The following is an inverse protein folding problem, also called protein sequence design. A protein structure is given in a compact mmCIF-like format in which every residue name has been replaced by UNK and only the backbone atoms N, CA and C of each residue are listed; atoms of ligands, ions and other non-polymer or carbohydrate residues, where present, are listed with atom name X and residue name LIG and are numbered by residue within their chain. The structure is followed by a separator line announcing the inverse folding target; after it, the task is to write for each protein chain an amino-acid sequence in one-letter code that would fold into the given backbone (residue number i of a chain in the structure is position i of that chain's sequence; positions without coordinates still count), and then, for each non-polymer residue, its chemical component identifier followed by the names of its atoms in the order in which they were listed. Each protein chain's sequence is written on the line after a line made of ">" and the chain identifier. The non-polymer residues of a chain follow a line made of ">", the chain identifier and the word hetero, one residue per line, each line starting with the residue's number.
data_IF_420629113895
#
_entry.id   IF_420629113895
#
_cell.length_a   1.000
_cell.length_b   1.000
_cell.length_c   1.000
_cell.angle_alpha   90.00
_cell.angle_beta   90.00
_cell.angle_gamma   90.00
#
_symmetry.space_group_name_H-M   'P 1'
#
loop_
_entity.id
_entity.type
_entity.pdbx_description
1 polymer ?
#
# COMPACT_ATOMS: atom_id res chain seq x y z
N UNK A 1 -23.25 -8.49 32.47
CA UNK A 1 -24.35 -8.83 31.50
C UNK A 1 -24.82 -7.08 30.55
N UNK A 2 -24.09 -7.04 29.98
CA UNK A 2 -23.87 -5.28 28.97
C UNK A 2 -25.02 -5.68 28.19
N UNK A 3 -26.12 -5.06 27.73
CA UNK A 3 -26.89 -5.06 27.04
C UNK A 3 -26.79 -4.15 25.73
N UNK A 4 -26.51 -5.20 24.63
CA UNK A 4 -26.41 -4.99 22.91
C UNK A 4 -27.67 -3.92 22.75
N UNK A 5 -27.54 -2.60 22.48
CA UNK A 5 -28.63 -1.72 21.32
C UNK A 5 -28.08 -1.95 19.96
N UNK A 6 -28.89 -3.29 19.17
CA UNK A 6 -28.57 -3.18 17.96
C UNK A 6 -29.64 -2.26 17.36
N UNK A 7 -29.47 -1.11 16.82
CA UNK A 7 -29.77 -0.36 15.75
C UNK A 7 -29.77 -0.90 14.68
N UNK A 8 -31.61 -1.03 13.95
CA UNK A 8 -31.84 -1.75 12.68
C UNK A 8 -31.99 -0.33 11.69
N UNK A 9 -30.62 -0.20 11.03
CA UNK A 9 -30.82 0.62 10.35
C UNK A 9 -31.68 -0.30 9.14
N UNK A 10 -32.70 0.48 8.63
CA UNK A 10 -33.94 0.28 7.51
C UNK A 10 -33.10 0.25 6.60
N UNK A 11 -32.55 -0.34 5.86
CA UNK A 11 -31.69 -0.31 3.99
C UNK A 11 -32.85 -0.56 3.47
N UNK A 12 -33.39 0.99 2.78
CA UNK A 12 -34.26 1.01 1.69
C UNK A 12 -33.34 0.80 0.25
N UNK A 13 -33.17 -0.43 0.08
CA UNK A 13 -32.95 -0.81 -1.45
C UNK A 13 -33.50 0.22 -2.43
N UNK A 14 -32.99 0.90 -2.99
CA UNK A 14 -33.09 1.78 -3.98
C UNK A 14 -32.10 1.10 -5.28
N UNK A 15 -32.89 1.04 -6.15
CA UNK A 15 -32.25 0.07 -6.82
C UNK A 15 -32.15 1.12 -8.38
N UNK A 16 -31.02 1.45 -8.20
CA UNK A 16 -30.49 2.46 -9.12
C UNK A 16 -29.60 1.90 -10.08
N UNK A 17 -29.73 2.24 -11.42
CA UNK A 17 -29.78 1.84 -12.75
C UNK A 17 -27.90 1.81 -13.13
N UNK A 18 -27.06 1.14 -12.59
CA UNK A 18 -25.92 0.99 -12.76
C UNK A 18 -25.62 1.44 -14.58
N UNK A 19 -25.25 3.03 -15.32
CA UNK A 19 -24.51 3.35 -16.28
C UNK A 19 -23.27 2.89 -15.68
N UNK A 20 -23.13 1.70 -16.60
CA UNK A 20 -21.44 1.15 -16.69
C UNK A 20 -20.72 2.11 -16.94
N UNK A 21 -20.16 3.11 -16.25
CA UNK A 21 -18.97 3.72 -16.38
C UNK A 21 -17.71 2.76 -16.80
N UNK A 22 -17.24 2.44 -17.60
CA UNK A 22 -16.07 1.59 -17.95
C UNK A 22 -15.17 1.80 -16.73
N UNK A 23 -15.31 0.90 -15.26
CA UNK A 23 -14.32 1.74 -14.31
C UNK A 23 -12.80 0.82 -14.73
N UNK A 24 -12.24 1.64 -15.32
CA UNK A 24 -10.29 1.06 -15.59
C UNK A 24 -9.91 1.54 -13.71
N UNK A 25 -10.19 0.12 -13.18
CA UNK A 25 -9.34 0.24 -12.02
C UNK A 25 -7.63 0.01 -12.31
N UNK A 26 -6.81 1.57 -11.88
CA UNK A 26 -6.24 1.80 -12.69
C UNK A 26 -5.50 1.57 -10.98
N UNK A 27 -5.02 0.04 -10.57
CA UNK A 27 -4.13 0.15 -9.44
C UNK A 27 -3.08 0.81 -8.89
N UNK A 28 -3.05 1.76 -8.30
CA UNK A 28 -1.81 2.76 -7.72
C UNK A 28 -0.92 2.03 -6.95
N UNK A 29 0.42 1.45 -7.87
CA UNK A 29 1.49 0.29 -7.62
C UNK A 29 2.13 0.96 -6.28
N UNK A 30 2.12 1.46 -5.59
CA UNK A 30 2.94 1.55 -4.33
C UNK A 30 2.15 2.97 -3.52
N UNK A 31 2.24 2.77 -2.47
CA UNK A 31 1.50 4.19 -1.75
C UNK A 31 2.48 5.18 -1.41
N UNK A 32 2.80 6.19 -2.56
CA UNK A 32 3.89 6.50 -2.94
C UNK A 32 3.49 8.43 -2.24
N UNK A 33 2.64 8.20 -0.82
CA UNK A 33 2.45 9.04 -0.50
C UNK A 33 2.82 9.25 1.32
N UNK A 34 3.80 8.01 1.53
CA UNK A 34 3.94 7.81 2.75
C UNK A 34 5.72 6.71 2.55
N UNK A 35 6.81 7.96 3.07
CA UNK A 35 8.04 7.15 2.87
C UNK A 35 8.54 5.98 3.31
N UNK A 36 8.90 5.01 2.36
CA UNK A 36 8.91 3.54 2.71
C UNK A 36 10.09 3.32 3.95
N UNK A 37 10.24 1.75 4.30
CA UNK A 37 11.43 1.62 5.20
C UNK A 37 12.46 1.74 3.76
N UNK A 38 13.59 2.12 4.19
CA UNK A 38 14.60 1.57 3.10
C UNK A 38 15.78 0.39 3.73
N UNK A 39 15.84 -0.96 3.18
CA UNK A 39 16.78 -2.04 3.68
C UNK A 39 17.72 -2.02 2.53
N UNK A 40 19.00 -1.98 2.76
CA UNK A 40 19.97 -2.55 2.32
C UNK A 40 20.77 -3.64 2.59
N UNK A 41 20.69 -4.72 1.65
CA UNK A 41 21.03 -6.27 2.17
C UNK A 41 22.21 -6.28 0.91
N UNK A 42 23.81 -6.67 2.05
CA UNK A 42 25.22 -6.55 1.61
C UNK A 42 25.31 -7.93 1.35
N UNK A 43 25.54 -8.80 0.25
CA UNK A 43 26.06 -10.17 -0.11
C UNK A 43 27.36 -9.65 0.15
N UNK A 44 28.07 -10.65 1.27
CA UNK A 44 29.52 -10.16 1.68
C UNK A 44 29.98 -10.61 0.44
N UNK A 45 31.65 -10.22 0.34
CA UNK A 45 32.45 -10.83 -0.88
C UNK A 45 32.18 -10.21 -2.40
N UNK A 46 32.73 -11.37 -3.24
CA UNK A 46 32.05 -11.41 -4.65
C UNK A 46 33.39 -10.60 -5.43
N UNK A 47 33.52 -11.36 -6.53
CA UNK A 47 34.34 -10.90 -7.77
C UNK A 47 35.84 -11.72 -7.34
N UNK A 48 36.92 -10.69 -6.94
CA UNK A 48 37.83 -11.19 -6.83
C UNK A 48 38.63 -12.10 -4.90
N UNK A 49 37.16 -11.16 -4.59
CA UNK A 49 37.12 -11.99 -2.67
C UNK A 49 36.30 -12.85 -2.83
N UNK A 50 36.59 -14.24 -2.81
CA UNK A 50 35.82 -14.98 -2.69
C UNK A 50 35.38 -15.44 -1.38
N UNK A 51 35.53 -14.93 -0.03
CA UNK A 51 35.53 -14.70 0.90
C UNK A 51 36.04 -16.38 1.69
N UNK A 52 35.40 -17.36 2.39
CA UNK A 52 35.96 -18.78 2.92
C UNK A 52 35.72 -19.53 1.89
N UNK A 53 35.89 -20.42 1.36
CA UNK A 53 36.07 -21.53 0.25
C UNK A 53 36.44 -23.34 0.65
N UNK A 54 35.42 -23.55 1.21
CA UNK A 54 35.67 -25.26 2.15
C UNK A 54 34.44 -25.96 1.09
N UNK A 55 34.89 -27.40 1.13
CA UNK A 55 33.90 -28.52 1.12
C UNK A 55 32.76 -28.19 -0.31
N UNK A 56 33.42 -27.58 -1.35
CA UNK A 56 32.68 -26.85 -2.97
C UNK A 56 32.30 -26.14 -2.79
N UNK A 57 31.75 -25.51 -1.53
CA UNK A 57 30.98 -24.17 -1.31
C UNK A 57 32.24 -23.11 -0.84
N UNK A 58 31.86 -21.54 -2.14
CA UNK A 58 32.55 -20.49 -2.05
C UNK A 58 31.37 -19.55 -1.73
N UNK A 59 31.74 -18.96 -0.43
CA UNK A 59 31.23 -17.72 0.69
C UNK A 59 30.47 -16.90 -0.05
N UNK A 60 31.25 -16.32 -0.89
CA UNK A 60 30.67 -15.39 -1.90
C UNK A 60 29.00 -15.62 -2.74
N UNK A 61 29.04 -16.83 -3.36
CA UNK A 61 28.11 -17.58 -3.90
C UNK A 61 26.78 -17.56 -3.13
N UNK A 62 27.29 -18.24 -1.74
CA UNK A 62 25.96 -18.35 -0.53
C UNK A 62 25.53 -17.14 -0.39
N UNK A 63 26.26 -16.22 -0.27
CA UNK A 63 25.93 -14.75 0.65
C UNK A 63 24.82 -14.01 -0.73
N UNK A 64 25.24 -14.49 -2.06
CA UNK A 64 24.65 -13.66 -3.14
C UNK A 64 23.07 -14.42 -3.29
N UNK A 65 23.38 -15.63 -3.62
CA UNK A 65 21.77 -17.05 -2.84
C UNK A 65 20.45 -16.51 -2.00
N UNK A 66 21.73 -16.02 -1.16
CA UNK A 66 20.60 -15.84 0.41
C UNK A 66 20.21 -14.53 0.72
N UNK A 67 20.90 -13.70 0.09
CA UNK A 67 20.74 -12.28 -0.19
C UNK A 67 19.43 -11.65 -1.09
N UNK A 68 19.72 -12.68 -2.57
CA UNK A 68 18.93 -12.57 -3.69
C UNK A 68 16.90 -13.16 -2.83
N UNK A 69 16.97 -14.26 -2.38
CA UNK A 69 16.38 -14.81 -1.54
C UNK A 69 15.54 -13.73 -0.40
N UNK A 70 16.26 -13.37 0.62
CA UNK A 70 15.83 -12.18 1.24
C UNK A 70 15.07 -11.16 0.83
N UNK A 71 15.75 -10.60 -0.06
CA UNK A 71 15.36 -9.30 -1.14
C UNK A 71 13.92 -10.13 -1.27
N UNK A 72 13.93 -11.00 -2.57
CA UNK A 72 12.79 -11.54 -2.75
C UNK A 72 11.20 -11.68 -2.20
N UNK A 73 11.67 -12.46 -0.92
CA UNK A 73 10.63 -12.35 0.20
C UNK A 73 10.11 -10.93 1.15
N UNK A 74 10.98 -10.13 1.36
CA UNK A 74 11.13 -9.01 1.80
C UNK A 74 9.83 -8.08 1.14
N UNK A 75 10.19 -7.97 -0.52
CA UNK A 75 9.34 -7.05 -1.84
C UNK A 75 7.88 -8.11 -1.75
N UNK A 76 7.37 -8.79 -1.01
CA UNK A 76 6.27 -9.32 -0.82
C UNK A 76 5.54 -8.35 1.18
N UNK A 77 5.79 -7.49 1.59
CA UNK A 77 6.06 -6.51 1.99
C UNK A 77 5.86 -5.01 1.92
N UNK A 78 4.26 -4.75 2.40
CA UNK A 78 3.99 -3.42 1.90
C UNK A 78 5.03 -2.31 2.64
N UNK A 79 5.18 -0.65 1.73
CA UNK A 79 5.99 -0.18 2.88
C UNK A 79 7.76 -0.14 2.83
N UNK A 80 8.34 -1.33 1.91
CA UNK A 80 9.75 -1.25 2.10
C UNK A 80 10.52 -0.97 0.58
N UNK A 81 11.51 -0.61 0.66
CA UNK A 81 11.94 -1.06 -0.64
C UNK A 81 13.48 -1.33 -0.23
N UNK A 82 13.83 -1.93 -0.99
CA UNK A 82 14.69 -3.29 -0.64
C UNK A 82 16.17 -3.22 -1.62
N UNK A 83 17.30 -3.08 -1.57
CA UNK A 83 18.44 -2.87 -2.67
C UNK A 83 19.18 -3.74 -2.02
N UNK A 84 20.02 -3.97 -2.86
CA UNK A 84 21.39 -5.17 -2.64
C UNK A 84 22.53 -4.55 -3.17
N UNK A 85 23.58 -4.26 -2.53
CA UNK A 85 25.22 -4.01 -2.78
C UNK A 85 25.30 -4.37 -4.12
N UNK A 86 25.24 -5.61 -4.57
CA UNK A 86 26.11 -6.18 -5.71
C UNK A 86 24.62 -7.42 -6.02
N UNK A 87 24.54 -7.42 -7.49
CA UNK A 87 23.35 -8.55 -7.50
C UNK A 87 23.99 -9.41 -8.67
N UNK A 88 25.27 -9.40 -9.08
CA UNK A 88 26.15 -10.43 -9.76
C UNK A 88 27.25 -10.61 -9.18
N UNK A 89 28.56 -11.47 -8.98
CA UNK A 89 29.37 -11.63 -8.83
C UNK A 89 30.52 -10.58 -9.02
N UNK A 90 31.03 -9.63 -8.64
CA UNK A 90 31.54 -8.31 -8.61
C UNK A 90 31.98 -7.62 -7.07
N UNK A 91 33.18 -7.70 -7.30
CA UNK A 91 33.62 -6.91 -5.93
C UNK A 91 33.27 -5.50 -5.86
N UNK A 92 33.00 -5.24 -4.24
CA UNK A 92 32.20 -3.87 -3.90
C UNK A 92 33.76 -3.91 -3.00
N UNK A 93 34.18 -2.51 -2.48
CA UNK A 93 34.99 -2.48 -1.46
C UNK A 93 33.71 -2.00 0.22
N UNK A 94 34.84 -2.49 1.05
CA UNK A 94 33.40 -2.08 2.71
C UNK A 94 33.17 -0.54 2.46
N UNK A 95 33.79 0.34 2.20
CA UNK A 95 33.47 1.95 2.28
C UNK A 95 32.42 1.84 1.04
N UNK A 96 32.31 1.63 -0.20
CA UNK A 96 31.74 1.45 -0.98
C UNK A 96 30.18 0.84 -0.75
N UNK A 97 30.22 -0.60 -0.05
CA UNK A 97 29.20 -1.26 0.41
C UNK A 97 27.72 -0.01 0.96
N UNK A 98 28.47 0.31 2.40
CA UNK A 98 28.25 1.18 3.33
C UNK A 98 27.66 2.64 2.19
N UNK A 99 28.65 3.53 1.45
CA UNK A 99 27.95 4.84 0.62
C UNK A 99 27.36 4.64 0.04
N UNK A 100 26.88 2.85 -0.44
CA UNK A 100 25.87 2.99 -1.24
C UNK A 100 24.45 2.91 -0.17
N UNK A 101 24.85 2.41 0.87
CA UNK A 101 23.20 2.52 2.12
C UNK A 101 23.13 4.11 2.26
N UNK A 102 24.12 4.52 2.16
CA UNK A 102 24.24 6.19 2.60
C UNK A 102 23.45 6.99 1.63
N UNK A 103 23.49 6.95 0.41
CA UNK A 103 23.43 7.58 -0.63
C UNK A 103 21.49 7.45 -0.97
N UNK A 104 21.00 5.95 -0.78
CA UNK A 104 19.41 5.50 -0.55
C UNK A 104 18.98 6.36 0.85
N UNK A 105 19.50 6.47 1.91
CA UNK A 105 18.66 6.87 2.76
C UNK A 105 18.60 5.53 3.87
N UNK A 106 19.33 4.51 3.69
CA UNK A 106 18.97 3.18 4.02
C UNK A 106 18.61 3.27 5.51
N UNK A 107 17.36 2.69 6.17
CA UNK A 107 17.15 2.54 7.48
C UNK A 107 18.19 1.36 7.92
N UNK A 108 18.28 0.38 7.88
CA UNK A 108 19.26 -0.96 7.96
C UNK A 108 19.64 -1.18 6.63
N UNK A 109 21.53 -1.46 7.21
CA UNK A 109 21.88 -2.29 6.42
C UNK A 109 22.50 -3.72 7.04
N UNK A 110 22.73 -4.61 6.31
CA UNK A 110 22.46 -6.04 6.38
C UNK A 110 23.16 -6.71 5.28
N UNK A 111 24.45 -6.98 6.60
CA UNK A 111 26.01 -7.61 5.42
C UNK A 111 25.65 -9.25 5.75
N UNK A 112 25.10 -9.95 5.16
CA UNK A 112 24.86 -11.23 4.82
C UNK A 112 26.34 -12.34 4.35
N UNK A 113 26.61 -12.79 5.33
CA UNK A 113 27.89 -13.92 5.08
C UNK A 113 27.77 -15.11 5.96
N UNK A 114 28.49 -16.03 5.57
CA UNK A 114 29.08 -17.24 6.12
C UNK A 114 29.68 -17.76 6.46
N UNK A 115 30.09 -18.60 7.93
CA UNK A 115 31.56 -18.06 8.98
C UNK A 115 32.43 -19.45 8.69
N UNK A 116 33.70 -19.35 8.74
CA UNK A 116 34.44 -20.52 8.81
C UNK A 116 35.17 -20.33 9.98
N UNK A 117 35.84 -21.53 10.74
CA UNK A 117 36.28 -21.72 11.69
C UNK A 117 37.48 -23.36 11.64
N UNK A 118 38.81 -22.97 11.73
CA UNK A 118 40.08 -23.12 11.56
C UNK A 118 39.53 -25.28 11.67
N UNK A 119 39.67 -25.64 13.00
CA UNK A 119 38.68 -27.03 13.81
C UNK A 119 37.78 -27.35 12.72
N UNK A 120 37.07 -26.99 12.14
CA UNK A 120 35.61 -27.34 11.33
C UNK A 120 34.92 -27.94 11.97
N UNK A 121 34.47 -27.85 13.72
CA UNK A 121 34.11 -28.06 14.75
C UNK A 121 32.79 -27.61 14.76
N UNK A 122 33.41 -25.84 14.90
CA UNK A 122 32.10 -24.77 14.78
C UNK A 122 31.09 -24.74 13.77
N UNK A 123 29.84 -24.35 14.70
CA UNK A 123 28.80 -24.59 13.94
C UNK A 123 28.02 -23.49 14.46
N UNK A 124 26.18 -23.15 13.65
CA UNK A 124 25.84 -21.93 14.44
C UNK A 124 25.57 -20.67 13.72
N UNK A 125 24.93 -20.18 14.13
CA UNK A 125 24.27 -18.66 13.40
C UNK A 125 24.78 -17.51 14.81
N UNK A 126 25.28 -16.73 14.17
CA UNK A 126 25.29 -15.24 15.22
C UNK A 126 24.84 -14.25 14.18
N UNK A 127 24.65 -13.37 14.70
CA UNK A 127 24.38 -11.63 14.24
C UNK A 127 25.30 -10.56 14.79
N UNK A 128 26.33 -9.87 14.21
CA UNK A 128 26.95 -8.94 14.97
C UNK A 128 25.96 -7.62 14.77
N UNK A 129 25.99 -6.48 16.06
CA UNK A 129 25.55 -5.50 15.44
C UNK A 129 26.33 -4.01 16.15
N UNK A 130 26.09 -2.73 16.24
CA UNK A 130 26.77 -1.98 16.60
C UNK A 130 26.98 -2.08 18.08
N UNK A 131 28.24 -1.59 18.68
CA UNK A 131 27.67 -1.01 20.42
C UNK A 131 27.33 0.25 20.15
N UNK A 132 27.13 0.22 21.92
CA UNK A 132 26.08 1.37 22.37
C UNK A 132 26.87 2.76 22.87
N UNK A 133 28.33 2.63 22.41
CA UNK A 133 29.30 3.82 22.84
C UNK A 133 29.01 5.15 22.60
N UNK A 134 28.44 4.93 21.38
CA UNK A 134 28.25 6.06 20.21
C UNK A 134 26.85 6.12 19.55
N UNK A 135 25.98 7.13 19.28
CA UNK A 135 24.91 7.13 18.50
C UNK A 135 24.04 5.81 19.36
N UNK A 136 24.15 5.76 20.51
CA UNK A 136 23.49 5.15 21.03
C UNK A 136 22.23 4.32 21.06
N UNK A 137 21.47 4.77 20.45
CA UNK A 137 20.07 4.70 19.64
C UNK A 137 20.24 3.74 18.31
N UNK A 138 21.27 3.82 17.75
CA UNK A 138 21.15 3.13 16.52
C UNK A 138 22.69 1.87 17.09
N UNK A 139 22.69 2.25 18.27
CA UNK A 139 23.47 0.49 18.78
C UNK A 139 21.96 -0.13 19.29
N UNK A 140 20.86 0.13 19.88
CA UNK A 140 20.01 -0.36 20.15
C UNK A 140 18.93 -1.21 19.31
N UNK A 141 18.77 0.01 18.62
CA UNK A 141 18.35 -0.70 16.96
C UNK A 141 18.83 -1.72 16.47
N UNK A 142 20.54 -1.85 16.19
CA UNK A 142 21.03 -2.55 15.98
C UNK A 142 20.86 -4.19 16.70
N UNK A 143 20.52 -3.79 17.85
CA UNK A 143 20.40 -4.61 18.92
C UNK A 143 19.53 -5.51 18.61
N UNK A 144 18.18 -4.89 18.18
CA UNK A 144 17.05 -5.18 18.52
C UNK A 144 16.82 -5.50 16.92
N UNK A 145 17.08 -5.52 16.10
CA UNK A 145 16.95 -5.56 14.64
C UNK A 145 18.19 -7.40 14.39
N UNK A 146 19.17 -7.12 15.38
CA UNK A 146 20.15 -8.67 15.61
C UNK A 146 18.99 -9.49 16.05
N UNK A 147 18.37 -9.15 17.16
CA UNK A 147 17.43 -10.31 18.15
C UNK A 147 16.90 -10.82 16.82
N UNK A 148 16.04 -10.31 16.13
CA UNK A 148 14.74 -10.89 15.13
C UNK A 148 15.26 -11.74 14.55
N UNK A 149 16.58 -11.06 13.80
CA UNK A 149 16.80 -12.19 12.75
C UNK A 149 17.26 -13.15 13.61
N UNK A 150 17.95 -13.16 14.59
CA UNK A 150 18.57 -14.27 15.36
C UNK A 150 17.46 -15.91 15.37
N UNK A 151 16.80 -15.10 16.22
CA UNK A 151 15.17 -15.98 16.18
C UNK A 151 14.67 -17.00 15.02
N UNK A 152 14.71 -15.62 13.94
CA UNK A 152 14.31 -17.02 12.60
C UNK A 152 15.32 -17.51 12.26
N UNK A 153 16.60 -17.60 12.52
CA UNK A 153 17.50 -18.56 12.10
C UNK A 153 17.55 -19.68 12.90
N UNK A 154 17.21 -19.22 14.23
CA UNK A 154 17.28 -20.52 15.19
C UNK A 154 16.41 -21.57 14.90
N UNK A 155 14.90 -20.92 14.44
CA UNK A 155 14.28 -21.68 13.93
C UNK A 155 13.78 -22.70 13.14
N UNK A 156 14.87 -22.27 12.38
CA UNK A 156 15.07 -23.24 10.93
C UNK A 156 16.14 -24.55 11.72
N UNK A 157 15.81 -24.85 12.74
CA UNK A 157 17.23 -25.85 13.60
C UNK A 157 18.79 -25.64 13.74
N UNK A 158 18.95 -24.20 13.39
CA UNK A 158 20.71 -23.66 13.91
C UNK A 158 20.68 -23.26 14.70
N UNK A 159 22.09 -23.87 15.27
CA UNK A 159 22.52 -23.13 16.44
C UNK A 159 22.75 -21.86 16.79
N UNK A 160 21.79 -21.81 18.23
CA UNK A 160 21.96 -20.18 18.39
C UNK A 160 23.36 -20.06 19.15
N UNK A 161 24.31 -19.44 18.38
CA UNK A 161 25.51 -18.69 19.12
C UNK A 161 25.54 -16.92 19.21
N UNK A 162 24.23 -16.84 19.47
CA UNK A 162 23.72 -15.76 19.74
C UNK A 162 23.90 -14.11 18.80
N UNK A 163 23.33 -13.20 19.45
CA UNK A 163 23.81 -11.64 19.05
C UNK A 163 25.17 -10.86 19.56
N UNK A 164 25.93 -10.32 19.09
CA UNK A 164 27.33 -9.90 19.39
C UNK A 164 27.48 -8.60 19.14
N UNK A 165 28.49 -7.48 19.96
CA UNK A 165 28.77 -6.37 19.75
C UNK A 165 30.62 -7.20 19.72
N UNK A 166 31.61 -6.36 18.86
CA UNK A 166 33.11 -6.61 18.80
C UNK A 166 33.61 -5.13 18.49
N UNK A 167 33.91 -4.95 19.94
CA UNK A 167 35.04 -3.74 19.62
C UNK A 167 36.66 -3.98 19.24
N UNK A 168 37.04 -2.55 18.09
CA UNK A 168 38.07 -2.72 17.77
C UNK A 168 38.99 -3.14 19.13
N UNK A 169 40.12 -3.64 18.98
CA UNK A 169 41.44 -4.40 19.03
C UNK A 169 42.14 -3.40 18.89
N UNK A 170 42.58 -2.44 18.60
CA UNK A 170 44.21 -1.87 18.00
C UNK A 170 43.71 -0.31 18.32
N UNK A 171 42.70 -0.09 18.76
CA UNK A 171 42.65 1.64 19.38
C UNK A 171 42.06 2.70 18.92
N UNK A 172 40.81 1.86 18.03
CA UNK A 172 40.18 3.13 17.03
C UNK A 172 39.22 2.93 17.75
N UNK A 173 38.68 4.71 17.44
CA UNK A 173 37.83 5.45 18.26
C UNK A 173 36.78 6.17 17.33
N UNK A 174 35.50 6.22 17.90
CA UNK A 174 34.37 7.53 17.37
C UNK A 174 34.96 8.95 17.71
N UNK A 175 34.41 9.67 17.59
CA UNK A 175 34.22 11.04 17.32
C UNK A 175 34.11 11.38 19.04
N UNK A 176 33.39 10.63 20.02
CA UNK A 176 33.15 11.14 21.06
C UNK A 176 34.05 10.17 22.02
N UNK A 177 35.47 9.67 21.28
CA UNK A 177 36.66 9.40 21.92
C UNK A 177 36.10 7.57 22.53
N UNK A 178 35.20 7.22 22.48
CA UNK A 178 34.57 6.06 22.97
C UNK A 178 35.32 4.72 21.60
N UNK A 179 35.28 3.82 22.34
CA UNK A 179 35.35 2.85 21.28
C UNK A 179 34.87 1.92 20.41
N UNK A 180 35.31 2.30 19.30
CA UNK A 180 34.73 2.20 17.61
C UNK A 180 34.05 0.25 17.98
N UNK A 181 33.34 0.27 16.67
CA UNK A 181 33.02 -1.39 16.16
C UNK A 181 34.35 -1.48 15.79
N UNK A 182 35.06 -3.34 15.72
CA UNK A 182 35.63 -3.78 15.22
C UNK A 182 35.62 -3.73 13.44
N UNK A 183 34.19 -4.48 13.30
CA UNK A 183 33.57 -4.49 11.52
C UNK A 183 33.33 -3.09 10.48
N UNK A 184 34.09 -2.79 9.61
CA UNK A 184 34.42 -1.39 8.94
C UNK A 184 32.45 -0.95 8.41
N UNK A 185 31.88 -1.97 8.04
CA UNK A 185 30.67 -1.65 7.54
C UNK A 185 29.34 -1.63 8.97
N UNK A 186 29.42 -1.96 9.72
CA UNK A 186 29.18 -1.73 11.50
C UNK A 186 29.71 -0.55 11.53
N UNK A 187 30.87 -0.20 11.88
CA UNK A 187 31.41 1.38 12.01
C UNK A 187 30.96 2.16 11.51
N UNK A 188 31.24 2.24 9.80
CA UNK A 188 30.94 3.40 9.12
C UNK A 188 29.38 3.49 8.82
N UNK A 189 28.69 2.57 9.30
CA UNK A 189 26.99 2.50 8.83
C UNK A 189 26.68 3.08 10.08
N UNK A 190 27.00 3.13 11.41
CA UNK A 190 26.78 3.71 12.58
C UNK A 190 27.30 5.18 12.73
N UNK A 191 28.66 5.62 12.01
CA UNK A 191 29.19 6.76 11.89
C UNK A 191 27.92 7.98 10.49
N UNK A 192 27.23 7.16 9.86
CA UNK A 192 26.48 7.51 8.75
C UNK A 192 24.54 7.68 9.27
N UNK A 193 24.57 7.39 10.76
CA UNK A 193 23.40 6.74 11.40
C UNK A 193 22.47 5.88 11.17
N UNK A 194 22.66 5.11 10.75
CA UNK A 194 21.90 3.74 10.79
C UNK A 194 22.41 2.95 10.95
N UNK A 195 22.01 1.18 11.93
CA UNK A 195 22.44 0.30 11.87
C UNK A 195 22.74 -0.71 11.04
N UNK A 196 23.79 -1.27 10.90
CA UNK A 196 24.58 -1.99 9.96
C UNK A 196 24.84 -3.49 10.86
N UNK A 197 24.34 -4.70 10.34
CA UNK A 197 24.81 -5.84 10.92
C UNK A 197 25.36 -6.71 10.32
N UNK A 198 25.68 -7.95 10.64
CA UNK A 198 26.26 -8.66 10.16
C UNK A 198 25.98 -9.81 10.10
N UNK A 199 24.98 -11.23 9.57
CA UNK A 199 24.75 -12.19 9.60
C UNK A 199 25.63 -13.10 9.02
N UNK A 200 26.00 -14.21 10.27
CA UNK A 200 26.74 -15.14 10.15
C UNK A 200 25.57 -16.34 10.16
N UNK A 201 25.18 -16.86 9.06
CA UNK A 201 24.23 -17.88 8.71
C UNK A 201 24.66 -19.26 9.59
N UNK A 202 25.56 -20.13 8.78
CA UNK A 202 26.09 -21.35 9.29
C UNK A 202 27.74 -21.01 8.67
N UNK A 203 28.19 -22.15 9.44
CA UNK A 203 29.92 -22.66 9.11
C UNK A 203 30.46 -23.33 7.95
N UNK A 204 30.61 -22.66 7.08
CA UNK A 204 31.09 -23.69 5.41
C UNK A 204 32.52 -24.45 6.00
N UNK A 205 33.22 -23.97 6.99
CA UNK A 205 34.18 -24.97 7.39
C UNK A 205 33.27 -26.71 8.18
N UNK A 206 31.89 -26.37 8.37
CA UNK A 206 31.68 -27.18 9.32
C UNK A 206 30.38 -28.59 8.02
N UNK A 207 31.24 -29.33 7.79
CA UNK A 207 30.09 -30.71 7.05
C UNK A 207 28.77 -30.63 7.50
N UNK A 208 28.12 -30.62 8.95
CA UNK A 208 27.19 -30.82 8.77
C UNK A 208 26.20 -29.19 8.41
N UNK A 209 26.82 -27.93 8.83
CA UNK A 209 26.11 -27.38 8.70
C UNK A 209 25.94 -26.91 7.02
N UNK A 210 27.13 -27.30 6.39
CA UNK A 210 26.95 -27.74 4.96
C UNK A 210 25.97 -28.46 4.24
N UNK A 211 25.56 -29.55 4.76
CA UNK A 211 24.66 -30.76 4.27
C UNK A 211 23.19 -30.04 4.51
N UNK A 212 22.99 -29.45 5.68
CA UNK A 212 21.39 -28.80 6.59
C UNK A 212 21.53 -27.82 6.05
N UNK A 213 22.33 -26.94 5.37
CA UNK A 213 21.79 -25.41 5.29
C UNK A 213 22.21 -24.56 3.72
N UNK A 214 23.19 -25.60 3.46
CA UNK A 214 23.48 -24.78 1.94
C UNK A 214 23.43 -25.71 0.75
N UNK A 215 23.33 -27.03 0.63
CA UNK A 215 23.30 -28.12 -0.04
C UNK A 215 22.35 -28.06 -0.98
N UNK A 216 21.34 -27.27 -1.30
CA UNK A 216 20.88 -26.73 -2.68
C UNK A 216 20.13 -25.59 -2.40
N UNK A 217 19.54 -24.90 -3.04
CA UNK A 217 18.96 -23.73 -3.89
C UNK A 217 17.83 -23.63 -3.00
N UNK A 218 17.00 -24.61 -1.96
CA UNK A 218 16.04 -24.26 -1.71
C UNK A 218 16.26 -24.14 0.00
N UNK A 219 17.08 -24.71 0.22
CA UNK A 219 18.01 -24.43 1.62
C UNK A 219 18.49 -23.11 1.77
N UNK A 220 19.29 -22.41 0.75
CA UNK A 220 19.81 -21.05 0.46
C UNK A 220 18.21 -20.25 0.71
N UNK A 221 17.06 -20.58 0.04
CA UNK A 221 16.24 -19.30 -0.16
C UNK A 221 15.17 -19.93 1.61
N UNK A 222 15.31 -20.60 2.36
CA UNK A 222 14.72 -20.77 3.61
C UNK A 222 16.12 -19.72 4.82
N UNK A 223 17.16 -19.65 4.24
CA UNK A 223 17.92 -19.14 4.98
C UNK A 223 17.54 -17.47 4.67
N UNK A 224 17.52 -16.77 3.29
CA UNK A 224 17.33 -15.65 3.06
C UNK A 224 15.69 -15.29 3.60
N UNK A 225 14.69 -15.99 3.61
CA UNK A 225 13.43 -15.91 3.69
C UNK A 225 13.65 -15.48 5.53
N UNK A 226 14.24 -16.70 6.29
CA UNK A 226 14.41 -16.47 7.69
C UNK A 226 14.76 -14.58 8.04
N UNK A 227 16.08 -14.83 7.20
CA UNK A 227 16.42 -13.22 7.38
C UNK A 227 15.34 -12.17 7.20
N UNK A 228 14.62 -12.22 6.20
CA UNK A 228 13.28 -11.62 6.04
C UNK A 228 12.39 -11.40 6.65
N UNK A 229 11.94 -12.41 7.15
CA UNK A 229 11.08 -12.71 8.29
C UNK A 229 11.54 -11.56 9.62
N UNK A 230 13.10 -12.00 10.14
CA UNK A 230 12.95 -10.85 10.84
C UNK A 230 13.29 -9.91 10.92
N UNK A 231 13.40 -8.81 9.50
CA UNK A 231 13.65 -7.81 9.37
C UNK A 231 12.50 -7.26 9.36
N UNK A 232 11.13 -8.31 8.85
CA UNK A 232 9.48 -7.58 9.02
C UNK A 232 8.99 -7.70 10.19
N UNK A 233 9.58 -8.69 11.03
CA UNK A 233 8.93 -8.52 12.15
C UNK A 233 9.72 -7.23 13.09
N UNK A 234 10.85 -7.40 13.08
CA UNK A 234 11.71 -6.08 13.17
C UNK A 234 10.72 -4.67 13.38
N UNK A 235 10.28 -4.23 11.41
CA UNK A 235 9.88 -2.73 11.72
C UNK A 235 8.43 -3.31 11.92
N UNK A 236 7.76 -4.85 12.03
CA UNK A 236 6.19 -4.64 12.05
C UNK A 236 5.46 -4.71 10.60
N UNK A 237 6.55 -4.85 9.54
CA UNK A 237 5.87 -5.00 8.04
C UNK A 237 4.31 -5.86 7.65
N UNK A 238 3.59 -5.62 6.76
CA UNK A 238 2.47 -6.07 6.69
C UNK A 238 2.83 -7.06 5.22
N UNK A 239 2.41 -7.26 4.59
CA UNK A 239 2.55 -8.13 3.56
C UNK A 239 1.56 -7.31 3.12
N UNK A 240 2.10 -7.81 1.27
CA UNK A 240 0.86 -6.58 0.48
C UNK A 240 -0.23 -7.19 0.47
N UNK A 241 -0.93 -6.93 0.89
CA UNK A 241 -2.82 -6.81 1.08
C UNK A 241 -3.03 -5.78 0.24
N UNK A 242 -4.26 -5.86 -0.61
CA UNK A 242 -4.46 -4.61 -1.54
C UNK A 242 -6.16 -4.28 -0.62
N UNK A 243 -6.87 -3.11 -0.21
CA UNK A 243 -7.77 -2.66 -0.23
C UNK A 243 -8.57 -2.23 -0.89
N UNK A 244 -9.87 -3.12 -0.65
CA UNK A 244 -11.24 -2.54 -1.89
C UNK A 244 -12.07 -1.75 -1.15
N UNK A 245 -11.55 -0.91 -2.04
CA UNK A 245 -12.93 0.48 -1.82
C UNK A 245 -14.04 0.16 -3.11
N UNK A 246 -15.44 -0.51 -2.10
CA UNK A 246 -16.09 -1.20 -2.32
C UNK A 246 -17.42 -0.19 -3.16
N UNK A 247 -17.62 0.89 -2.46
CA UNK A 247 -18.54 2.07 -2.91
C UNK A 247 -18.09 3.43 -2.70
N UNK A 248 -18.12 4.34 -3.27
CA UNK A 248 -17.97 5.84 -3.13
C UNK A 248 -19.43 6.42 -3.79
N UNK A 249 -20.54 6.52 -2.56
CA UNK A 249 -21.54 7.67 -3.27
C UNK A 249 -21.99 9.07 -2.31
N UNK A 250 -22.06 9.84 -3.87
CA UNK A 250 -23.18 11.09 -3.02
C UNK A 250 -24.37 11.31 -1.95
N UNK A 251 -24.36 11.42 -1.16
CA UNK A 251 -25.96 11.86 -0.24
C UNK A 251 -26.51 13.36 -0.75
N UNK A 252 -27.78 13.13 -0.39
CA UNK A 252 -28.22 14.74 -0.70
C UNK A 252 -27.88 15.94 -0.46
N UNK A 253 -26.51 16.00 0.35
CA UNK A 253 -26.47 17.42 1.16
C UNK A 253 -24.83 17.23 0.16
N UNK A 254 -24.66 16.40 -0.77
CA UNK A 254 -22.95 16.45 -1.58
C UNK A 254 -21.80 15.42 -0.88
N UNK A 255 -22.55 15.48 0.65
CA UNK A 255 -21.22 14.57 1.13
C UNK A 255 -21.11 13.21 0.65
N UNK A 256 -19.42 12.54 0.73
CA UNK A 256 -19.42 11.50 0.19
C UNK A 256 -19.47 10.30 0.88
N UNK A 257 -20.33 9.00 1.06
CA UNK A 257 -20.06 8.12 1.75
C UNK A 257 -19.33 7.13 0.69
N UNK A 258 -18.08 6.74 1.98
CA UNK A 258 -17.11 5.35 1.32
C UNK A 258 -17.58 3.97 2.40
N UNK A 259 -17.32 2.94 1.47
CA UNK A 259 -17.14 1.92 2.43
C UNK A 259 -16.02 1.06 1.66
N UNK A 260 -15.49 0.16 2.55
CA UNK A 260 -14.18 -0.73 1.74
C UNK A 260 -14.48 -2.53 2.62
N UNK A 261 -13.99 -3.28 2.15
CA UNK A 261 -13.58 -4.13 2.48
C UNK A 261 -12.58 -4.10 4.14
N UNK A 262 -12.99 -5.24 4.81
CA UNK A 262 -12.08 -5.27 6.24
C UNK A 262 -10.99 -5.96 5.86
N UNK A 263 -9.88 -5.52 6.14
CA UNK A 263 -8.59 -6.04 6.37
C UNK A 263 -7.81 -6.74 8.15
N UNK A 264 -7.52 -8.12 7.84
CA UNK A 264 -7.15 -8.46 8.86
C UNK A 264 -5.52 -7.53 9.22
N UNK A 265 -5.64 -8.25 10.43
CA UNK A 265 -4.24 -7.52 10.93
C UNK A 265 -3.77 -6.13 10.77
N UNK A 266 -4.83 -5.45 10.60
CA UNK A 266 -4.66 -3.50 10.58
C UNK A 266 -4.63 -2.71 11.87
N UNK A 267 -4.38 -1.84 12.43
CA UNK A 267 -4.65 -0.98 12.98
C UNK A 267 -5.78 -0.01 12.76
N UNK A 268 -6.18 0.21 11.16
CA UNK A 268 -6.99 1.12 10.57
C UNK A 268 -6.65 1.56 8.78
N UNK A 269 -7.39 2.36 9.02
CA UNK A 269 -7.09 2.87 7.38
C UNK A 269 -6.90 4.23 7.23
N UNK A 270 -6.48 4.62 6.55
CA UNK A 270 -6.16 6.32 5.90
C UNK A 270 -7.30 6.32 4.47
N UNK A 271 -7.75 7.52 4.54
CA UNK A 271 -8.66 7.90 3.24
C UNK A 271 -7.61 8.92 2.78
N UNK A 272 -7.83 9.23 1.51
CA UNK A 272 -6.89 9.74 0.19
C UNK A 272 -8.23 10.19 -0.57
N UNK A 273 -8.20 11.86 -0.87
CA UNK A 273 -9.19 12.47 -2.07
C UNK A 273 -8.21 13.07 -3.00
N UNK A 274 -8.52 13.29 -3.99
CA UNK A 274 -8.37 14.37 -5.06
C UNK A 274 -9.51 14.94 -5.59
N UNK A 275 -9.51 15.93 -6.31
CA UNK A 275 -10.43 16.79 -7.22
C UNK A 275 -10.13 16.49 -8.01
N UNK A 276 -10.95 16.50 -9.29
CA UNK A 276 -11.04 16.32 -10.61
C UNK A 276 -10.00 18.01 -10.88
N UNK A 277 -9.35 17.58 -12.01
CA UNK A 277 -7.71 18.82 -11.92
C UNK A 277 -7.00 18.86 -11.30
N UNK A 278 -6.73 18.08 -10.03
CA UNK A 278 -5.63 18.59 -9.00
C UNK A 278 -5.09 16.98 -9.30
N UNK A 279 -3.58 16.91 -9.20
CA UNK A 279 -2.83 16.03 -9.88
C UNK A 279 -2.72 15.06 -8.30
N UNK A 280 -2.19 15.22 -7.24
CA UNK A 280 -2.58 15.21 -5.96
C UNK A 280 -3.26 14.75 -4.99
N UNK A 281 -3.53 13.73 -4.30
CA UNK A 281 -3.83 13.34 -3.81
C UNK A 281 -3.37 13.67 -2.48
N UNK A 282 -4.56 14.30 -1.50
CA UNK A 282 -4.29 14.59 0.07
C UNK A 282 -4.98 13.33 1.22
N UNK A 283 -4.27 13.11 2.27
CA UNK A 283 -4.83 12.23 3.04
C UNK A 283 -5.82 13.46 3.70
N UNK A 284 -7.44 12.58 4.14
CA UNK A 284 -8.33 13.68 4.54
C UNK A 284 -8.85 12.95 5.78
N UNK A 285 -8.78 11.34 5.98
CA UNK A 285 -9.03 10.95 7.20
C UNK A 285 -7.85 10.08 7.65
N UNK A 286 -7.91 9.23 8.84
CA UNK A 286 -7.75 8.43 9.70
C UNK A 286 -8.33 7.65 10.57
N UNK A 287 -9.10 6.47 10.09
CA UNK A 287 -9.52 5.67 10.30
C UNK A 287 -8.76 4.47 11.68
N UNK A 288 -8.94 4.89 13.46
CA UNK A 288 -8.52 4.12 14.31
C UNK A 288 -8.45 2.67 14.41
N UNK A 289 -9.90 1.88 13.68
CA UNK A 289 -10.42 0.48 14.21
C UNK A 289 -10.08 -0.11 12.66
N UNK A 290 -9.56 -1.45 12.86
CA UNK A 290 -9.58 -1.62 11.46
C UNK A 290 -10.83 -2.59 11.22
N UNK A 291 -12.18 -2.24 12.42
CA UNK A 291 -13.45 -2.73 12.11
C UNK A 291 -14.76 -1.89 11.30
N UNK A 292 -13.95 -0.74 11.46
CA UNK A 292 -14.77 0.67 10.78
C UNK A 292 -14.26 0.44 9.23
N UNK A 293 -15.38 0.27 8.61
CA UNK A 293 -14.95 -0.35 7.00
C UNK A 293 -15.87 1.10 6.18
N UNK A 294 -16.34 2.21 7.04
CA UNK A 294 -16.73 3.04 6.32
C UNK A 294 -16.39 4.57 6.48
N UNK A 295 -16.72 5.71 5.77
CA UNK A 295 -16.36 7.23 6.16
C UNK A 295 -17.39 7.85 5.24
N UNK A 296 -18.01 9.27 6.01
CA UNK A 296 -18.31 10.58 5.08
C UNK A 296 -17.16 11.35 5.15
N UNK A 297 -17.27 11.91 3.98
CA UNK A 297 -16.50 12.83 3.99
C UNK A 297 -17.65 14.32 3.58
N UNK A 298 -17.65 15.11 4.41
CA UNK A 298 -18.22 16.03 4.61
C UNK A 298 -17.58 17.49 4.53
N UNK A 299 -16.31 17.13 3.98
CA UNK A 299 -16.02 18.68 3.33
C UNK A 299 -15.49 18.62 1.74
N UNK A 300 -16.51 17.88 1.30
CA UNK A 300 -17.09 17.67 -0.48
C UNK A 300 -17.73 19.36 -0.89
N UNK A 301 -17.49 19.94 -2.25
CA UNK A 301 -18.00 20.77 -2.59
C UNK A 301 -18.81 20.76 -3.73
N UNK A 302 -20.63 20.80 -3.28
CA UNK A 302 -21.64 20.47 -4.69
C UNK A 302 -21.07 20.69 -5.34
N UNK A 303 -21.44 19.68 -6.45
CA UNK A 303 -20.60 19.72 -8.17
C UNK A 303 -19.55 19.72 -8.37
N UNK A 304 -18.46 19.28 -7.32
CA UNK A 304 -17.08 18.78 -7.88
C UNK A 304 -17.00 17.12 -8.09
N UNK A 305 -16.47 16.81 -9.03
CA UNK A 305 -15.80 15.26 -9.11
C UNK A 305 -14.66 14.78 -8.02
N UNK A 306 -15.01 14.20 -7.37
CA UNK A 306 -13.40 13.61 -6.42
C UNK A 306 -12.92 12.09 -6.83
N UNK A 307 -12.25 11.96 -6.69
CA UNK A 307 -11.28 10.19 -6.52
C UNK A 307 -10.75 10.31 -5.68
N UNK A 308 -11.46 8.98 -4.86
CA UNK A 308 -11.16 8.38 -3.55
C UNK A 308 -10.25 7.13 -3.67
N UNK A 309 -9.48 7.19 -3.10
CA UNK A 309 -8.43 5.58 -2.60
C UNK A 309 -8.51 5.34 -1.20
N UNK A 310 -7.81 4.04 -0.81
CA UNK A 310 -7.68 4.17 1.32
C UNK A 310 -6.52 3.51 0.68
N UNK A 311 -5.89 3.19 2.21
CA UNK A 311 -4.49 2.14 2.63
C UNK A 311 -5.03 1.64 3.97
N UNK A 312 -4.67 0.54 4.00
CA UNK A 312 -4.38 0.17 5.44
C UNK A 312 -3.01 0.43 6.31
N UNK A 313 -3.42 0.43 7.46
CA UNK A 313 -2.04 1.00 8.08
C UNK A 313 -1.91 -0.03 9.61
N UNK A 314 -0.19 -0.01 9.66
CA UNK A 314 0.30 -0.98 10.83
C UNK A 314 1.24 0.03 11.71
N UNK A 315 0.74 0.09 13.16
CA UNK A 315 1.42 0.74 13.83
C UNK A 315 2.75 -0.19 13.98
N UNK A 316 3.81 0.03 13.49
CA UNK A 316 4.67 -0.83 13.28
C UNK A 316 6.17 -0.50 14.31
N UNK A 317 6.71 -1.35 14.96
CA UNK A 317 7.80 -1.07 15.84
C UNK A 317 8.67 0.28 15.86
N UNK A 318 8.93 0.40 14.84
CA UNK A 318 9.62 1.95 14.32
C UNK A 318 9.07 2.81 13.45
N UNK A 319 8.15 2.12 12.79
CA UNK A 319 7.74 3.22 11.74
C UNK A 319 6.04 2.47 11.93
N UNK A 320 4.46 3.45 11.53
CA UNK A 320 3.51 3.36 10.20
C UNK A 320 4.19 2.41 9.58
N UNK A 321 3.62 1.59 9.37
CA UNK A 321 3.70 0.83 7.37
C UNK A 321 2.36 0.63 7.01
N UNK A 322 2.11 0.73 5.70
CA UNK A 322 0.64 1.00 4.53
C UNK A 322 0.86 -0.16 3.76
N UNK A 323 -0.33 -0.43 3.83
CA UNK A 323 -0.48 -1.43 2.64
C UNK A 323 -0.90 -0.71 0.90
N UNK A 324 -0.56 -1.08 0.21
CA UNK A 324 -0.54 -0.94 -1.19
C UNK A 324 -1.68 0.44 -0.96
N UNK A 325 -2.21 1.01 -2.09
CA UNK A 325 -3.83 1.92 -1.63
C UNK A 325 -4.66 0.63 -2.92
N UNK A 326 -5.76 1.02 -2.41
CA UNK A 326 -6.88 0.34 -2.88
C UNK A 326 -7.37 0.99 -4.74
N UNK A 327 -8.37 0.59 -5.50
CA UNK A 327 -8.47 0.56 -6.27
C UNK A 327 -9.05 1.94 -6.17
N UNK A 328 -8.91 3.39 -7.06
CA UNK A 328 -9.59 4.68 -7.58
C UNK A 328 -10.94 4.18 -7.67
N UNK A 329 -12.25 5.18 -6.70
CA UNK A 329 -13.65 5.59 -7.21
C UNK A 329 -13.73 6.93 -7.41
N UNK A 330 -14.01 6.87 -8.82
CA UNK A 330 -14.59 8.75 -8.72
C UNK A 330 -16.15 8.72 -8.83
N UNK A 331 -16.36 9.66 -7.98
CA UNK A 331 -17.57 9.90 -7.54
C UNK A 331 -17.94 11.51 -7.77
N UNK A 332 -19.00 12.07 -8.16
CA UNK A 332 -19.55 13.35 -8.22
C UNK A 332 -20.25 13.83 -6.29
N UNK A 333 -19.53 14.54 -5.94
CA UNK A 333 -20.15 15.23 -5.02
C UNK A 333 -21.70 16.14 -5.30
N UNK A 334 -22.78 15.63 -5.87
CA UNK A 334 -23.80 16.02 -6.38
C UNK A 334 -25.08 16.57 -5.35
N UNK A 335 -25.78 17.47 -5.91
CA UNK A 335 -26.63 17.64 -5.08
C UNK A 335 -27.69 16.58 -5.22
N UNK A 336 -29.33 16.27 -5.13
CA UNK A 336 -29.99 15.43 -5.58
C UNK A 336 -30.61 16.16 -6.23
N UNK A 337 -30.41 15.56 -7.83
CA UNK A 337 -32.14 15.90 -8.69
C UNK A 337 -33.32 15.55 -8.54
N UNK A 338 -34.04 15.92 -8.01
CA UNK A 338 -35.57 15.89 -8.04
C UNK A 338 -36.38 15.55 -9.14
N UNK A 339 -36.81 14.15 -9.28
CA UNK A 339 -37.68 14.18 -10.37
C UNK A 339 -38.98 15.19 -10.16
N UNK A 340 -39.11 15.62 -11.58
CA UNK A 340 -40.57 16.71 -12.05
C UNK A 340 -41.67 15.72 -11.62
N UNK A 341 -42.27 16.51 -10.88
CA UNK A 341 -43.81 15.98 -10.40
C UNK A 341 -45.15 16.84 -11.66
N UNK A 342 -46.25 15.66 -11.03
CA UNK A 342 -46.81 16.68 -11.92
C UNK A 342 -47.48 16.64 -13.17
N UNK A 343 -46.42 15.67 -14.19
CA UNK A 343 -46.46 15.45 -15.18
C UNK A 343 -47.83 15.27 -16.12
N UNK A 344 -48.08 16.09 -16.93
CA UNK A 344 -49.70 15.80 -17.65
C UNK A 344 -49.55 16.33 -18.83
N UNK A 345 -50.09 15.29 -19.89
CA UNK A 345 -50.14 15.22 -21.23
C UNK A 345 -51.18 15.66 -21.95
N UNK A 346 -51.36 16.24 -22.19
CA UNK A 346 -52.81 16.62 -23.25
C UNK A 346 -52.48 16.48 -24.25
N UNK A 347 -53.71 16.08 -25.67
CA UNK A 347 -53.20 16.02 -27.04
C UNK A 347 -54.55 16.94 -27.91
N UNK A 348 -54.39 17.83 -28.23
CA UNK A 348 -55.31 18.27 -29.07
C UNK A 348 -55.02 18.32 -30.70
N UNK A 349 -55.95 18.14 -31.85
CA UNK A 349 -55.75 18.71 -33.17
C UNK A 349 -54.19 17.70 -33.60
N UNK A 350 -53.61 16.89 -33.34
CA UNK A 350 -52.11 16.46 -33.78
C UNK A 350 -51.05 17.11 -32.91
N UNK A 351 -51.37 18.17 -31.91
CA UNK A 351 -50.62 18.93 -31.07
C UNK A 351 -50.72 17.97 -29.78
N UNK A 352 -49.40 17.69 -28.94
CA UNK A 352 -49.05 16.99 -27.67
C UNK A 352 -48.18 18.20 -26.97
N UNK A 353 -49.15 18.23 -25.73
CA UNK A 353 -48.73 19.68 -24.63
C UNK A 353 -48.10 18.75 -23.83
N UNK A 354 -47.14 18.64 -23.08
CA UNK A 354 -46.37 17.89 -21.73
C UNK A 354 -46.31 19.15 -20.74
N UNK A 355 -47.09 18.77 -20.03
CA UNK A 355 -46.84 20.16 -18.61
C UNK A 355 -46.17 19.39 -17.44
N UNK A 356 -45.45 19.84 -16.54
CA UNK A 356 -44.97 19.94 -15.20
C UNK A 356 -44.37 20.99 -14.10
N UNK A 357 -44.43 20.31 -12.95
CA UNK A 357 -43.82 21.42 -12.23
C UNK A 357 -42.35 21.67 -12.01
N UNK A 358 -41.88 22.62 -11.82
CA UNK A 358 -40.47 22.74 -11.99
C UNK A 358 -39.98 22.13 -10.71
N UNK A 359 -38.28 21.66 -10.96
CA UNK A 359 -37.78 21.44 -9.54
C UNK A 359 -36.44 22.32 -9.35
N UNK A 360 -36.40 22.48 -8.10
CA UNK A 360 -34.99 23.38 -7.56
C UNK A 360 -34.01 22.63 -8.01
N UNK A 361 -32.93 23.03 -8.06
CA UNK A 361 -31.32 22.65 -8.69
C UNK A 361 -31.03 21.97 -9.65
N UNK A 362 -31.93 22.01 -10.78
CA UNK A 362 -31.92 21.66 -12.13
C UNK A 362 -30.93 22.62 -13.16
N UNK A 363 -30.70 21.83 -14.05
CA UNK A 363 -29.96 23.38 -15.63
C UNK A 363 -31.21 22.98 -16.44
N UNK A 364 -32.04 22.39 -16.18
CA UNK A 364 -33.53 22.10 -17.17
C UNK A 364 -34.00 20.30 -17.43
N UNK A 365 -34.99 19.79 -18.35
CA UNK A 365 -35.43 18.59 -18.35
C UNK A 365 -35.12 17.85 -19.86
N UNK A 366 -35.09 16.88 -19.55
CA UNK A 366 -35.07 15.94 -20.43
C UNK A 366 -36.95 14.56 -20.66
N UNK A 367 -37.33 14.94 -21.74
CA UNK A 367 -38.72 14.15 -22.15
C UNK A 367 -38.45 13.15 -23.08
N UNK A 368 -38.82 12.14 -22.41
CA UNK A 368 -38.82 10.85 -23.08
C UNK A 368 -40.00 10.33 -23.51
N UNK A 369 -40.29 9.71 -24.76
CA UNK A 369 -41.53 9.08 -25.25
C UNK A 369 -41.14 7.52 -25.38
N UNK A 370 -42.49 6.57 -25.49
CA UNK A 370 -42.08 5.43 -25.73
C UNK A 370 -43.54 4.44 -26.36
N UNK A 371 -43.42 4.56 -27.67
CA UNK A 371 -44.69 4.25 -28.32
C UNK A 371 -45.37 2.64 -28.42
N UNK A 372 -45.65 2.10 -28.12
CA UNK A 372 -46.31 0.39 -28.60
C UNK A 372 -45.26 -0.44 -28.97
N UNK A 373 -44.66 0.21 -30.39
CA UNK A 373 -43.61 0.09 -31.10
C UNK A 373 -42.28 0.18 -30.73
N UNK A 374 -41.72 0.98 -29.46
CA UNK A 374 -40.39 1.28 -29.64
C UNK A 374 -40.14 0.17 -27.98
N UNK A 375 -39.21 -0.55 -28.09
CA UNK A 375 -38.50 -1.29 -27.32
C UNK A 375 -37.93 -0.78 -26.21
N UNK A 376 -38.11 0.21 -26.00
CA UNK A 376 -37.74 1.61 -24.42
C UNK A 376 -37.85 3.02 -25.26
N UNK A 377 -37.49 3.74 -23.74
CA UNK A 377 -37.34 4.87 -24.05
C UNK A 377 -37.00 5.90 -25.10
N UNK A 378 -37.37 6.48 -25.35
CA UNK A 378 -36.67 7.55 -26.64
C UNK A 378 -36.26 9.33 -26.30
N UNK A 379 -35.23 9.70 -26.50
CA UNK A 379 -35.52 11.42 -25.88
C UNK A 379 -35.83 11.94 -26.82
N UNK A 380 -37.09 12.76 -26.61
CA UNK A 380 -37.73 13.69 -27.48
C UNK A 380 -37.33 14.88 -27.41
N UNK A 381 -36.96 15.61 -26.04
CA UNK A 381 -36.64 16.71 -26.41
C UNK A 381 -35.78 17.00 -25.11
N UNK A 382 -34.89 17.84 -24.88
CA UNK A 382 -34.42 18.82 -23.81
C UNK A 382 -34.57 19.81 -23.72
N UNK A 383 -35.03 20.57 -22.27
CA UNK A 383 -35.02 22.22 -22.65
C UNK A 383 -34.30 22.26 -21.60
N UNK A 384 -33.86 23.70 -21.63
CA UNK A 384 -33.09 24.23 -20.83
C UNK A 384 -33.96 25.53 -19.56
N UNK A 385 -32.98 25.43 -18.94
CA UNK A 385 -34.10 26.06 -17.52
C UNK A 385 -34.97 25.83 -16.62
N UNK A 386 -34.33 25.73 -15.40
CA UNK A 386 -35.24 25.36 -13.96
C UNK A 386 -36.75 25.72 -13.82
N UNK A 387 -36.94 26.96 -14.58
CA UNK A 387 -37.88 27.24 -14.35
C UNK A 387 -38.98 26.88 -16.34
N UNK A 388 -38.67 26.18 -16.41
CA UNK A 388 -39.44 25.81 -17.81
C UNK A 388 -40.39 24.42 -16.88
N UNK A 389 -41.54 24.56 -17.43
CA UNK A 389 -42.78 24.21 -17.24
C UNK A 389 -43.20 22.96 -17.97
N UNK A 390 -43.27 23.44 -19.27
CA UNK A 390 -44.07 22.99 -20.61
C UNK A 390 -43.52 22.77 -22.01
N UNK A 391 -43.55 21.51 -22.26
CA UNK A 391 -42.84 21.28 -23.67
C UNK A 391 -44.50 21.22 -24.96
N UNK A 392 -43.97 21.16 -26.27
CA UNK A 392 -45.17 21.24 -27.03
C UNK A 392 -44.66 20.47 -28.37
N UNK A 393 -44.89 19.52 -28.93
CA UNK A 393 -44.34 18.85 -29.53
C UNK A 393 -45.84 18.49 -30.83
N UNK A 394 -45.32 18.75 -32.09
CA UNK A 394 -45.98 19.16 -33.16
C UNK A 394 -46.39 17.76 -33.71
N UNK A 395 -47.53 17.21 -34.57
CA UNK A 395 -47.00 15.66 -35.10
C UNK A 395 -46.97 14.56 -34.40
N UNK A 396 -47.51 14.43 -33.08
CA UNK A 396 -47.08 13.10 -32.55
C UNK A 396 -48.41 12.67 -32.35
N UNK A 397 -48.12 11.14 -31.51
CA UNK A 397 -49.44 10.40 -31.42
C UNK A 397 -50.34 10.49 -29.82
N UNK A 398 -51.30 10.69 -29.45
CA UNK A 398 -51.60 10.48 -28.37
C UNK A 398 -51.53 9.42 -27.27
N UNK A 399 -51.42 8.20 -27.50
CA UNK A 399 -50.89 6.71 -27.56
C UNK A 399 -49.54 6.87 -26.82
N UNK A 400 -49.02 7.55 -26.69
CA UNK A 400 -47.86 7.11 -26.16
C UNK A 400 -47.41 7.04 -24.53
N UNK A 401 -46.79 6.78 -23.91
CA UNK A 401 -46.36 6.85 -22.37
C UNK A 401 -44.74 7.89 -22.72
N UNK A 402 -45.24 8.93 -21.68
CA UNK A 402 -43.83 9.78 -21.72
C UNK A 402 -43.80 9.75 -20.15
N UNK A 403 -41.98 10.22 -20.19
CA UNK A 403 -41.34 10.33 -18.86
C UNK A 403 -40.70 11.61 -18.75
N UNK A 404 -40.40 11.95 -17.83
CA UNK A 404 -39.52 13.32 -17.48
C UNK A 404 -38.80 13.73 -16.49
N UNK A 405 -37.18 13.49 -16.88
CA UNK A 405 -36.54 13.69 -15.30
C UNK A 405 -35.89 15.60 -15.66
N UNK A 406 -35.37 15.40 -14.42
CA UNK A 406 -34.52 16.91 -14.59
C UNK A 406 -32.94 16.56 -14.69
N UNK A 407 -31.96 17.58 -15.79
CA UNK A 407 -30.81 17.46 -15.87
C UNK A 407 -30.11 18.67 -14.57
N UNK A 408 -29.18 18.00 -14.92
CA UNK A 408 -27.62 19.35 -14.29
C UNK A 408 -26.77 19.02 -15.69
N UNK A 409 -25.91 20.09 -15.59
CA UNK A 409 -24.36 19.89 -16.58
C UNK A 409 -23.42 20.27 -15.54
N UNK A 410 -22.29 19.23 -15.50
CA UNK A 410 -21.12 19.37 -14.71
C UNK A 410 -19.97 19.26 -16.12
N UNK A 411 -19.09 20.51 -16.17
CA UNK A 411 -18.17 20.35 -17.22
C UNK A 411 -18.75 20.17 -18.55
N UNK A 412 -18.29 18.77 -19.27
CA UNK A 412 -18.66 18.08 -20.61
C UNK A 412 -19.84 17.14 -20.38
N UNK A 413 -20.22 17.28 -18.96
CA UNK A 413 -21.18 15.74 -18.98
C UNK A 413 -22.25 16.73 -18.57
N UNK A 414 -23.34 15.64 -18.28
CA UNK A 414 -24.51 16.01 -17.96
C UNK A 414 -25.36 14.93 -17.29
N UNK A 415 -25.89 14.63 -16.03
CA UNK A 415 -26.33 13.69 -15.22
C UNK A 415 -27.87 14.19 -15.27
N UNK A 416 -28.71 13.05 -15.60
CA UNK A 416 -30.22 13.16 -15.24
C UNK A 416 -30.88 11.91 -14.29
N UNK A 417 -31.75 12.21 -13.61
CA UNK A 417 -32.58 11.54 -12.94
C UNK A 417 -33.89 11.50 -13.62
N UNK A 418 -34.80 9.78 -13.71
CA UNK A 418 -35.78 9.68 -13.80
C UNK A 418 -36.84 9.28 -12.80
#
# INVERSE_FOLDING_TARGET
>A
MKKFKRRIVAVTLIIGMLLSLNQTTVYAKTNAYEKPIVIVLDPGHGGRDSGATRHWYCEKTLNLAIAKACKAELEKYSGVKVYLTRSNDFFVSLGGRVQFAKNRNADLFVALHNNSSINGRTNGASVYYPNMSYRSQVGKDGKDAASYIQRELVALGIKNNGTHIRNTENGGKYPNKSKSDYYSVIRQSKMCGFPGLIVEHAFVSNLSDCSKFFSSADKLKKLGKADAKGIAKYYGLVEKDTPVLTSAQADEDGNVQLQWDVMDEMDGYRVYRRAQGVSSYTKIATIKDESETDYVDETTKKGTIYYYMIAGYHNGRKKVTYTDTSNIVKVAALETLYTPQNLKVTAEQGVVQITWEATEHTDGYIIERKTANDADYQTIAKVSGAGTTSYTQENDVATADYRICSYRKYGKGMYGHF
#
